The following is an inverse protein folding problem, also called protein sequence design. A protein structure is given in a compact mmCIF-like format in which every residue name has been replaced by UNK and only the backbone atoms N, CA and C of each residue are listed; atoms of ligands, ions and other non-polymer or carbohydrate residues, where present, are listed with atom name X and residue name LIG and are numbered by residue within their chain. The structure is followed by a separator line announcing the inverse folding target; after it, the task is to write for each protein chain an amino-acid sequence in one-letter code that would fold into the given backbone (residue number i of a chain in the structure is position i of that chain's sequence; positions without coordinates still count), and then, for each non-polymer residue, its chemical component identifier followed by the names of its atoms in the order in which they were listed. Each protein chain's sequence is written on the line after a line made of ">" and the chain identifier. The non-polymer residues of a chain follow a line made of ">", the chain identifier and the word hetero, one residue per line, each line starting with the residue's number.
data_IF_663310461315
#
_entry.id   IF_663310461315
#
_cell.length_a   1.000
_cell.length_b   1.000
_cell.length_c   1.000
_cell.angle_alpha   90.00
_cell.angle_beta   90.00
_cell.angle_gamma   90.00
#
_symmetry.space_group_name_H-M   'P 1'
#
loop_
_entity.id
_entity.type
_entity.pdbx_description
1 polymer ?
#
# COMPACT_ATOMS: atom_id res chain seq x y z
N UNK A 1 8.29 -15.00 -0.08
CA UNK A 1 8.05 -13.68 -0.20
C UNK A 1 8.73 -12.42 0.10
N UNK A 2 8.90 -11.13 -0.44
CA UNK A 2 9.81 -10.41 -0.31
C UNK A 2 9.12 -9.54 0.72
N UNK A 3 10.03 -8.73 1.78
CA UNK A 3 9.70 -8.38 3.42
C UNK A 3 9.57 -6.86 2.83
N UNK A 4 10.16 -6.26 1.89
CA UNK A 4 10.30 -5.08 1.81
C UNK A 4 8.89 -4.46 0.92
N UNK A 5 8.71 -5.66 -0.15
CA UNK A 5 6.68 -5.29 -0.73
C UNK A 5 5.84 -5.31 0.43
N UNK A 6 6.33 -6.45 1.49
CA UNK A 6 5.32 -6.70 2.90
C UNK A 6 5.17 -5.44 2.89
N UNK A 7 6.26 -4.54 3.59
CA UNK A 7 5.68 -3.73 4.21
C UNK A 7 5.33 -2.68 3.83
N UNK A 8 6.19 -2.56 2.27
CA UNK A 8 5.17 -1.63 1.21
C UNK A 8 3.48 -0.97 1.44
N UNK A 9 3.05 -2.65 0.99
CA UNK A 9 1.47 -2.87 1.29
C UNK A 9 0.95 -2.59 2.78
N UNK A 10 1.89 -2.80 3.95
CA UNK A 10 1.35 -2.57 5.10
C UNK A 10 1.50 -1.16 5.46
N UNK A 11 2.27 -0.18 4.81
CA UNK A 11 1.93 1.31 4.83
C UNK A 11 1.06 1.74 4.52
N UNK A 12 0.87 0.95 3.17
CA UNK A 12 -0.18 1.85 2.17
C UNK A 12 -1.68 1.51 3.19
N UNK A 13 -1.82 0.70 3.80
CA UNK A 13 -3.04 0.05 4.61
C UNK A 13 -3.67 0.51 5.76
N UNK A 14 -1.88 1.03 6.56
CA UNK A 14 -2.20 1.70 7.68
C UNK A 14 -3.20 3.20 8.12
N UNK A 15 -3.28 3.39 7.54
CA UNK A 15 -4.13 4.67 7.85
C UNK A 15 -5.24 4.66 7.31
N UNK A 16 -5.59 2.82 7.06
CA UNK A 16 -7.01 2.95 6.74
C UNK A 16 -7.70 1.75 8.00
N UNK A 17 -9.00 2.13 8.11
CA UNK A 17 -9.94 1.13 8.32
C UNK A 17 -9.73 -0.25 8.08
N UNK A 18 -9.64 -1.13 8.87
CA UNK A 18 -9.17 -3.26 7.75
C UNK A 18 -10.91 -3.42 8.29
N UNK A 19 -11.40 -2.85 7.55
CA UNK A 19 -12.96 -4.05 7.80
C UNK A 19 -12.74 -5.41 6.44
N UNK A 20 -13.81 -6.04 6.88
CA UNK A 20 -13.51 -7.40 6.24
C UNK A 20 -13.56 -7.52 5.19
N UNK A 21 -13.97 -6.46 3.98
CA UNK A 21 -13.71 -5.87 2.76
C UNK A 21 -12.17 -5.39 2.14
N UNK A 22 -12.27 -4.85 2.92
CA UNK A 22 -10.80 -3.58 3.28
C UNK A 22 -9.30 -4.78 3.32
N UNK A 23 -9.76 -6.20 3.92
CA UNK A 23 -8.14 -6.98 4.66
C UNK A 23 -8.86 -8.02 2.99
N UNK A 24 -9.52 -8.36 2.49
CA UNK A 24 -9.67 -9.18 1.49
C UNK A 24 -8.68 -8.42 0.08
N UNK A 25 -9.33 -6.99 -0.27
CA UNK A 25 -8.13 -5.95 -0.54
C UNK A 25 -6.72 -6.16 -0.68
N UNK A 26 -6.74 -6.01 0.77
CA UNK A 26 -5.28 -6.06 1.20
C UNK A 26 -4.42 -7.51 1.00
N UNK A 27 -5.37 -8.49 0.88
CA UNK A 27 -4.75 -9.61 0.82
C UNK A 27 -4.39 -9.49 -0.96
N UNK A 28 -5.50 -9.26 -1.62
CA UNK A 28 -5.15 -9.09 -3.29
C UNK A 28 -4.28 -8.53 -3.68
N UNK A 29 -4.06 -6.99 -3.07
CA UNK A 29 -2.81 -6.40 -3.39
C UNK A 29 -1.32 -6.75 -3.03
N UNK A 30 -1.52 -7.48 -1.72
CA UNK A 30 -0.45 -7.64 -1.50
C UNK A 30 0.15 -9.26 -2.24
N UNK A 31 -0.52 -9.75 -2.30
CA UNK A 31 -0.26 -10.63 -4.03
C UNK A 31 0.43 -10.86 -4.96
N UNK A 32 -0.67 -9.59 -5.54
CA UNK A 32 -0.26 -9.14 -7.06
C UNK A 32 1.40 -8.46 -6.69
N UNK A 33 1.63 -7.30 -5.74
CA UNK A 33 2.70 -7.04 -5.33
C UNK A 33 3.73 -7.94 -5.37
N UNK A 34 3.54 -9.23 -4.80
CA UNK A 34 4.68 -9.91 -4.34
C UNK A 34 5.50 -10.59 -5.85
N UNK A 35 4.00 -11.10 -7.04
CA UNK A 35 3.83 -11.12 -7.99
C UNK A 35 4.93 -10.39 -9.12
N UNK A 36 4.35 -9.05 -9.08
CA UNK A 36 4.78 -8.03 -9.81
C UNK A 36 6.34 -8.47 -9.60
N UNK A 37 7.21 -8.44 -8.04
CA UNK A 37 8.14 -8.33 -7.77
C UNK A 37 8.92 -9.35 -8.36
N UNK A 38 8.58 -10.09 -8.41
CA UNK A 38 8.96 -11.29 -8.54
C UNK A 38 9.24 -12.04 -9.93
N UNK A 39 8.20 -11.15 -10.84
CA UNK A 39 8.19 -10.84 -12.12
C UNK A 39 9.57 -10.05 -12.59
N UNK A 40 9.49 -8.84 -12.40
CA UNK A 40 10.70 -7.57 -12.62
C UNK A 40 12.33 -8.44 -12.12
N UNK A 41 12.35 -9.48 -11.39
CA UNK A 41 13.55 -9.85 -11.07
C UNK A 41 14.04 -10.74 -11.98
N UNK A 42 12.83 -11.55 -12.17
CA UNK A 42 13.01 -12.89 -12.86
C UNK A 42 12.87 -12.16 -14.26
N UNK A 43 12.45 -10.86 -15.36
CA UNK A 43 13.42 -10.04 -16.11
C UNK A 43 14.44 -9.84 -15.61
N UNK A 44 15.21 -10.02 -14.86
CA UNK A 44 16.65 -9.06 -14.86
C UNK A 44 16.54 -8.15 -14.23
N UNK A 45 15.50 -7.23 -14.15
CA UNK A 45 15.59 -6.02 -13.05
C UNK A 45 16.31 -6.11 -12.17
N UNK A 46 17.02 -4.93 -11.27
CA UNK A 46 17.65 -5.10 -9.56
C UNK A 46 16.31 -5.01 -9.11
N UNK A 47 16.41 -5.41 -7.48
CA UNK A 47 15.89 -5.58 -6.74
C UNK A 47 15.31 -3.61 -6.68
N UNK A 48 16.16 -2.79 -6.53
CA UNK A 48 15.58 -1.40 -6.66
C UNK A 48 14.30 -1.28 -7.75
N UNK A 49 14.85 -1.33 -8.73
CA UNK A 49 13.47 -1.19 -9.73
C UNK A 49 12.82 -2.44 -9.87
N UNK A 50 13.03 -3.27 -9.38
CA UNK A 50 11.50 -3.80 -8.95
C UNK A 50 10.56 -3.19 -8.12
N UNK A 51 11.24 -2.92 -6.86
CA UNK A 51 10.59 -2.25 -6.17
C UNK A 51 9.67 -1.05 -6.44
N UNK A 52 10.53 -0.40 -7.43
CA UNK A 52 9.97 0.94 -7.67
C UNK A 52 8.58 0.53 -9.26
N UNK A 53 8.77 -0.48 -9.70
CA UNK A 53 7.72 -0.95 -10.27
C UNK A 53 6.63 -1.23 -9.45
N UNK A 54 6.65 -1.91 -8.53
CA UNK A 54 5.53 -2.29 -7.16
C UNK A 54 5.05 -0.97 -6.62
N UNK A 55 5.85 0.04 -6.68
CA UNK A 55 5.56 1.41 -5.64
C UNK A 55 4.59 2.07 -7.12
N UNK A 56 4.40 2.06 -8.44
CA UNK A 56 4.40 2.46 -9.83
C UNK A 56 3.02 1.71 -9.61
N UNK A 57 2.42 0.07 -9.23
CA UNK A 57 1.30 -0.33 -9.24
C UNK A 57 0.19 -0.02 -8.25
N UNK A 58 0.92 0.72 -7.22
CA UNK A 58 0.27 1.18 -5.68
C UNK A 58 -0.64 2.71 -6.24
N UNK A 59 0.25 3.50 -7.20
CA UNK A 59 -0.20 4.61 -7.59
C UNK A 59 -1.99 4.92 -7.47
N UNK A 60 -2.20 3.44 -8.43
CA UNK A 60 -3.44 3.56 -8.85
C UNK A 60 -4.09 3.18 -7.62
N UNK A 61 -3.81 1.83 -6.60
CA UNK A 61 -4.73 2.03 -5.64
C UNK A 61 -4.81 2.41 -4.85
N UNK A 62 -4.61 4.12 -4.57
CA UNK A 62 -4.87 4.96 -3.51
C UNK A 62 -5.65 5.63 -3.91
N UNK A 63 -5.86 5.51 -5.62
CA UNK A 63 -7.45 6.31 -5.23
C UNK A 63 -8.53 5.45 -4.88
N UNK A 64 -8.28 4.12 -5.60
CA UNK A 64 -9.16 3.26 -4.83
C UNK A 64 -9.40 3.31 -3.90
N UNK A 65 -8.53 3.25 -2.82
CA UNK A 65 -8.41 3.61 -1.30
C UNK A 65 -9.20 4.84 -0.77
N UNK A 66 -9.09 5.92 -1.76
CA UNK A 66 -9.07 7.00 -1.02
C UNK A 66 -11.40 6.99 -0.98
N UNK A 67 -12.07 5.88 -1.67
CA UNK A 67 -13.21 5.87 -1.19
C UNK A 67 -13.45 5.55 0.02
N UNK A 68 -12.31 4.77 0.94
CA UNK A 68 -12.87 3.97 2.06
C UNK A 68 -12.38 4.66 3.16
N UNK A 69 -12.93 4.65 4.29
CA UNK A 69 -12.70 5.27 5.65
C UNK A 69 -11.67 4.80 6.19
N UNK A 70 -11.15 5.89 6.78
CA UNK A 70 -9.51 5.80 7.25
C UNK A 70 -9.78 5.74 8.65
N UNK A 71 -8.72 4.84 9.63
CA UNK A 71 -8.81 4.72 11.05
C UNK A 71 -8.85 5.92 11.33
N UNK A 72 -9.65 5.74 12.88
CA UNK A 72 -9.87 7.58 13.24
C UNK A 72 -8.62 7.97 13.95
N UNK A 73 -7.37 7.21 14.73
CA UNK A 73 -6.42 8.20 14.81
C UNK A 73 -5.53 8.36 13.90
N UNK A 74 -5.47 8.25 12.57
CA UNK A 74 -4.72 8.76 11.11
C UNK A 74 -4.96 9.85 10.87
N UNK A 75 -6.75 9.61 11.09
CA UNK A 75 -7.46 11.08 10.57
C UNK A 75 -7.49 12.13 11.59
N UNK A 76 -7.23 11.75 12.86
CA UNK A 76 -6.92 12.95 13.49
C UNK A 76 -5.65 13.74 13.77
N UNK A 77 -4.55 12.77 13.57
CA UNK A 77 -3.01 13.52 12.95
C UNK A 77 -3.14 14.84 12.17
N UNK A 78 -3.73 14.99 11.41
CA UNK A 78 -3.87 16.00 9.98
C UNK A 78 -4.26 17.69 10.57
N UNK A 79 -4.99 17.23 10.84
CA UNK A 79 -5.68 18.48 11.52
C UNK A 79 -4.82 19.13 12.76
N UNK A 80 -4.93 18.44 12.26
CA UNK A 80 -4.58 19.18 12.96
C UNK A 80 -4.30 19.57 13.37
N UNK A 81 -4.27 19.88 12.72
CA UNK A 81 -3.95 20.63 13.37
C UNK A 81 -3.64 21.07 12.84
N UNK A 82 -4.33 20.88 13.12
CA UNK A 82 -4.47 21.70 13.18
C UNK A 82 -4.23 22.03 13.25
N UNK A 83 -4.72 22.52 13.40
CA UNK A 83 -4.44 22.70 13.82
C UNK A 83 -4.62 23.84 13.93
N UNK A 84 -4.78 23.66 13.94
CA UNK A 84 -4.18 24.18 14.20
C UNK A 84 -4.33 24.68 14.15
N UNK A 85 -4.62 24.59 14.68
CA UNK A 85 -3.75 25.13 14.65
C UNK A 85 -3.84 25.55 14.31
#
# INVERSE_FOLDING_TARGET
>A
MNTTVARIVEILFQDYELTDELLTIKDEVMSNCQERFQDCVNRGLTEDEAISAVIESLKGMEEVLSAYPKRAGAAGQTSSSADDD
#
